data_IF_437226841873
#
_entry.id   IF_437226841873
#
_cell.length_a   1.000
_cell.length_b   1.000
_cell.length_c   1.000
_cell.angle_alpha   90.00
_cell.angle_beta   90.00
_cell.angle_gamma   90.00
#
_symmetry.space_group_name_H-M   'P 1'
#
loop_
_entity.id
_entity.type
_entity.pdbx_description
1 polymer ?
#
# COMPACT_ATOMS: atom_id res chain seq x y z
N UNK A 1 -1.10 3.60 -15.06
CA UNK A 1 -1.39 2.39 -13.81
C UNK A 1 -2.28 1.92 -13.67
N UNK A 2 -3.12 1.38 -15.01
CA UNK A 2 -4.55 0.62 -14.81
C UNK A 2 -4.54 -0.68 -14.10
N UNK A 3 -3.66 -1.56 -13.72
CA UNK A 3 -3.33 -2.51 -13.53
C UNK A 3 -3.11 -2.58 -11.85
N UNK A 4 -3.15 -1.42 -11.08
CA UNK A 4 -3.02 -0.67 -9.52
C UNK A 4 -4.23 -0.04 -9.59
N UNK A 5 -5.02 0.07 -9.99
CA UNK A 5 -6.59 0.72 -9.52
C UNK A 5 -7.50 0.09 -8.25
N UNK A 6 -7.20 -1.06 -9.14
CA UNK A 6 -8.05 -2.26 -7.80
C UNK A 6 -7.49 -3.24 -7.41
N UNK A 7 -7.38 -3.97 -6.48
CA UNK A 7 -7.21 -5.10 -5.57
C UNK A 7 -7.03 -5.95 -6.86
N UNK A 8 -7.81 -6.28 -7.41
CA UNK A 8 -8.97 -7.42 -8.13
C UNK A 8 -7.27 -7.05 -9.76
N UNK A 9 -7.74 -5.79 -10.44
CA UNK A 9 -6.75 -5.89 -11.51
C UNK A 9 -4.88 -5.74 -10.95
N UNK A 10 -4.57 -5.38 -10.09
CA UNK A 10 -3.47 -5.86 -9.31
C UNK A 10 -3.16 -7.26 -9.38
N UNK A 11 -3.98 -8.00 -8.79
CA UNK A 11 -4.03 -9.49 -8.50
C UNK A 11 -3.98 -10.46 -10.43
N UNK A 12 -4.74 -9.68 -11.05
CA UNK A 12 -4.59 -10.70 -12.01
C UNK A 12 -3.39 -10.07 -12.83
N UNK A 13 -2.67 -8.98 -12.78
CA UNK A 13 -1.91 -8.61 -13.55
C UNK A 13 -0.91 -9.92 -13.29
N UNK A 14 -0.47 -10.30 -11.59
CA UNK A 14 0.46 -10.98 -11.45
C UNK A 14 0.08 -12.40 -11.70
N UNK A 15 -1.30 -12.50 -12.36
CA UNK A 15 -1.84 -14.14 -12.48
C UNK A 15 -2.19 -14.85 -11.41
N UNK A 16 -2.50 -13.98 -10.48
CA UNK A 16 -3.32 -14.06 -8.82
C UNK A 16 -4.89 -14.41 -8.97
N UNK A 17 -5.28 -15.54 -8.43
CA UNK A 17 -7.10 -15.63 -8.08
C UNK A 17 -7.44 -14.17 -6.88
N UNK A 18 -8.02 -13.33 -7.41
CA UNK A 18 -8.51 -12.06 -6.25
C UNK A 18 -9.43 -12.91 -5.03
N UNK A 19 -10.25 -13.75 -5.38
CA UNK A 19 -10.82 -14.38 -4.33
C UNK A 19 -10.27 -14.86 -3.50
N UNK A 20 -8.98 -15.18 -3.43
CA UNK A 20 -7.91 -16.09 -2.24
C UNK A 20 -7.42 -14.76 -1.46
N UNK A 21 -8.21 -14.45 -0.79
CA UNK A 21 -7.77 -13.46 0.48
C UNK A 21 -7.68 -14.46 2.03
N UNK A 22 -6.92 -13.55 2.53
CA UNK A 22 -6.38 -14.40 4.21
C UNK A 22 -7.72 -14.95 4.62
N UNK A 23 -7.90 -15.88 5.49
CA UNK A 23 -8.44 -16.45 6.81
C UNK A 23 -8.06 -15.91 7.93
N UNK A 24 -9.31 -15.07 7.97
CA UNK A 24 -9.50 -14.11 9.25
C UNK A 24 -10.50 -14.44 10.80
N UNK A 25 -11.55 -15.49 10.38
CA UNK A 25 -12.55 -15.76 11.23
C UNK A 25 -11.81 -16.47 12.59
N UNK A 26 -12.41 -15.59 13.39
CA UNK A 26 -12.37 -15.60 14.88
C UNK A 26 -11.55 -14.32 15.38
N UNK A 27 -11.08 -13.61 14.39
CA UNK A 27 -10.28 -12.48 15.08
C UNK A 27 -11.39 -11.13 14.80
N UNK A 28 -10.84 -10.24 16.35
CA UNK A 28 -11.49 -9.24 16.07
C UNK A 28 -12.23 -8.39 14.76
N UNK A 29 -13.20 -7.89 14.56
CA UNK A 29 -13.25 -6.79 13.07
C UNK A 29 -12.59 -6.10 12.40
N UNK A 30 -12.10 -5.41 13.36
CA UNK A 30 -10.80 -3.98 13.29
C UNK A 30 -9.65 -4.76 12.96
N UNK A 31 -9.31 -5.44 13.59
CA UNK A 31 -7.68 -6.56 13.00
C UNK A 31 -8.11 -7.29 11.39
N UNK A 32 -9.44 -7.95 11.70
CA UNK A 32 -9.68 -8.30 10.42
C UNK A 32 -9.95 -7.69 9.40
N UNK A 33 -10.15 -6.37 9.26
CA UNK A 33 -10.17 -5.40 8.43
C UNK A 33 -8.50 -5.12 8.24
N UNK A 34 -7.74 -4.94 9.20
CA UNK A 34 -6.42 -4.68 8.41
C UNK A 34 -5.06 -5.67 7.96
N UNK A 35 -5.71 -6.90 8.53
CA UNK A 35 -5.12 -8.31 7.59
C UNK A 35 -5.49 -8.65 6.50
N UNK A 36 -6.62 -8.28 6.21
CA UNK A 36 -7.53 -8.13 5.02
C UNK A 36 -6.51 -7.29 4.01
N UNK A 37 -6.66 -5.79 4.44
CA UNK A 37 -6.39 -4.57 3.68
C UNK A 37 -5.12 -4.99 3.48
N UNK A 38 -3.95 -5.34 4.70
CA UNK A 38 -2.44 -5.26 3.95
C UNK A 38 -2.26 -6.36 3.38
N UNK A 39 -3.01 -7.41 2.84
CA UNK A 39 -2.61 -8.36 2.22
C UNK A 39 -3.24 -7.41 0.52
N UNK A 40 -4.32 -7.17 0.41
CA UNK A 40 -4.59 -6.28 -0.67
C UNK A 40 -2.96 -5.37 -1.26
N UNK A 41 -2.58 -4.68 -0.35
CA UNK A 41 -1.53 -3.57 -0.24
C UNK A 41 -0.27 -4.38 -0.54
N UNK A 42 -0.03 -5.06 -0.60
CA UNK A 42 1.00 -6.35 -0.63
C UNK A 42 0.89 -6.44 -1.52
N UNK A 43 -0.12 -7.03 -2.97
CA UNK A 43 -0.59 -7.36 -4.01
C UNK A 43 -0.12 -6.56 -4.97
N UNK A 44 -0.61 -5.09 -4.74
CA UNK A 44 -0.74 -4.05 -5.31
C UNK A 44 1.09 -3.80 -5.60
N UNK A 45 1.72 -3.63 -3.90
CA UNK A 45 3.25 -3.31 -4.63
C UNK A 45 3.86 -4.31 -5.37
N UNK A 46 3.74 -5.77 -5.09
CA UNK A 46 3.88 -6.83 -5.92
C UNK A 46 3.65 -6.49 -7.60
N UNK A 47 2.17 -6.18 -7.75
CA UNK A 47 2.47 -5.94 -8.82
C UNK A 47 2.82 -4.53 -9.71
N UNK A 48 3.23 -3.52 -9.01
CA UNK A 48 4.11 -2.25 -9.17
C UNK A 48 5.63 -2.28 -9.29
N UNK A 49 6.30 -3.49 -9.07
CA UNK A 49 7.65 -3.52 -8.84
C UNK A 49 7.68 -4.36 -10.06
N UNK A 50 6.57 -5.89 -10.28
CA UNK A 50 6.78 -6.43 -11.69
C UNK A 50 6.73 -5.82 -12.51
N UNK A 51 5.42 -4.83 -12.79
CA UNK A 51 5.33 -4.28 -14.14
C UNK A 51 6.13 -2.80 -14.45
N UNK A 52 7.22 -2.36 -13.52
CA UNK A 52 8.26 -1.62 -13.99
C UNK A 52 9.40 -2.37 -13.74
N UNK A 53 9.78 -4.27 -14.06
CA UNK A 53 10.60 -4.84 -14.62
C UNK A 53 11.74 -5.10 -13.35
N UNK A 54 11.26 -4.25 -11.48
CA UNK A 54 12.42 -3.84 -10.87
C UNK A 54 12.62 -4.92 -9.96
N UNK A 55 13.54 -5.27 -9.86
CA UNK A 55 13.74 -6.03 -8.69
C UNK A 55 14.08 -4.78 -7.26
N UNK A 56 13.62 -5.17 -6.20
CA UNK A 56 14.09 -4.57 -5.08
C UNK A 56 15.40 -5.03 -4.80
N UNK A 57 16.38 -4.11 -4.97
CA UNK A 57 17.90 -4.70 -3.96
C UNK A 57 17.93 -3.75 -3.06
N UNK A 58 17.47 -4.62 -1.80
CA UNK A 58 17.91 -3.98 -0.19
C UNK A 58 19.11 -3.56 0.03
N UNK A 59 19.91 -4.37 -0.27
CA UNK A 59 21.37 -3.88 -0.38
C UNK A 59 21.67 -2.51 -1.15
N UNK A 60 21.15 -2.30 -1.91
CA UNK A 60 21.24 -0.77 -2.69
C UNK A 60 20.85 0.51 -2.15
N UNK A 61 22.08 1.09 -1.74
CA UNK A 61 21.63 2.15 -0.97
C UNK A 61 21.44 3.26 -2.00
N UNK A 62 21.60 3.43 -3.17
CA UNK A 62 21.54 4.37 -4.28
C UNK A 62 19.59 4.11 -5.08
N UNK A 63 19.24 2.86 -4.98
CA UNK A 63 17.84 2.60 -4.98
C UNK A 63 16.90 3.43 -4.05
N UNK A 64 16.46 4.36 -4.94
CA UNK A 64 15.10 4.53 -4.19
C UNK A 64 13.78 3.97 -4.30
N UNK A 65 13.33 4.06 -2.95
CA UNK A 65 12.22 3.05 -2.15
C UNK A 65 11.09 4.19 -1.76
N UNK A 66 10.02 3.97 -2.42
CA UNK A 66 9.16 5.21 -1.86
C UNK A 66 7.53 4.89 -1.08
N UNK A 67 7.23 5.07 -0.18
CA UNK A 67 6.40 5.02 -0.15
C UNK A 67 4.83 6.49 0.63
N UNK A 68 3.47 5.87 0.12
CA UNK A 68 2.60 7.04 0.98
C UNK A 68 2.86 7.42 2.55
N UNK A 69 2.35 8.56 2.45
CA UNK A 69 2.40 9.29 3.85
C UNK A 69 0.80 10.26 4.37
N UNK A 70 0.28 9.41 5.04
CA UNK A 70 -0.38 9.95 5.64
C UNK A 70 -1.19 11.20 6.83
N UNK A 71 -1.73 11.87 6.60
CA UNK A 71 -2.29 13.11 7.50
C UNK A 71 -3.01 12.13 8.30
N UNK A 72 -3.52 12.05 9.68
CA UNK A 72 -4.25 11.48 10.76
C UNK A 72 -4.70 12.43 11.05
N UNK A 73 -4.68 13.37 11.28
CA UNK A 73 -5.38 14.35 12.22
C UNK A 73 -6.89 14.39 11.98
N UNK A 74 -7.18 14.83 12.89
CA UNK A 74 -9.18 15.18 12.82
C UNK A 74 -9.01 16.74 13.45
N UNK A 75 -8.38 17.61 12.05
CA UNK A 75 -8.49 18.80 11.86
C UNK A 75 -9.51 19.11 11.48
N UNK A 76 -9.83 20.71 11.36
CA UNK A 76 -11.04 21.34 10.77
C UNK A 76 -11.25 21.33 9.61
N UNK A 77 -10.21 20.71 8.74
CA UNK A 77 -10.18 20.46 7.30
C UNK A 77 -10.20 19.46 6.91
N UNK A 78 -10.53 18.23 7.54
CA UNK A 78 -10.62 16.67 6.98
C UNK A 78 -11.52 16.70 7.70
N UNK A 79 -13.03 16.16 6.70
CA UNK A 79 -14.11 15.62 7.37
C UNK A 79 -13.83 14.57 8.30
N UNK A 80 -13.01 13.34 7.45
CA UNK A 80 -12.28 11.65 7.94
C UNK A 80 -11.14 12.00 8.83
N UNK A 81 -10.68 12.88 9.19
CA UNK A 81 -9.14 12.67 10.27
C UNK A 81 -8.35 12.03 9.27
N UNK A 82 -8.26 11.57 8.02
CA UNK A 82 -7.77 10.36 7.44
C UNK A 82 -7.38 10.75 5.89
N UNK A 83 -6.27 11.31 5.65
CA UNK A 83 -5.79 12.04 3.86
C UNK A 83 -4.98 11.60 3.40
N UNK A 84 -4.64 11.18 2.42
CA UNK A 84 -2.85 11.02 1.41
C UNK A 84 -2.83 12.82 2.17
N UNK A 85 -1.49 12.70 2.74
CA UNK A 85 -0.60 14.01 2.62
C UNK A 85 0.57 13.81 1.82
N UNK A 86 1.43 12.78 1.65
CA UNK A 86 2.80 13.32 0.28
C UNK A 86 2.92 11.95 0.33
N UNK A 87 4.35 11.57 -0.13
CA UNK A 87 4.61 10.35 -0.07
C UNK A 87 6.34 10.60 0.31
N UNK A 88 7.11 9.68 0.90
CA UNK A 88 8.31 9.66 1.58
C UNK A 88 9.41 8.99 0.42
N UNK A 89 10.56 8.70 0.52
CA UNK A 89 11.17 8.06 0.44
C UNK A 89 12.40 7.88 1.05
N UNK A 90 13.55 6.60 1.12
CA UNK A 90 14.17 6.10 2.13
C UNK A 90 15.23 5.49 1.50
N UNK A 91 16.36 4.86 1.75
CA UNK A 91 17.58 4.31 1.45
C UNK A 91 17.04 2.92 1.44
N UNK A 92 18.41 2.11 2.03
CA UNK A 92 18.63 0.82 3.36
C UNK A 92 17.51 0.42 4.57
N UNK A 93 17.39 2.26 4.99
CA UNK A 93 16.15 2.46 6.28
C UNK A 93 15.31 2.95 5.78
N UNK A 94 14.31 1.91 6.19
CA UNK A 94 13.01 2.34 5.66
C UNK A 94 12.20 2.61 6.89
N UNK A 95 11.10 3.90 6.97
CA UNK A 95 10.33 3.89 8.15
C UNK A 95 9.37 3.05 8.00
N UNK A 96 8.79 2.34 6.31
CA UNK A 96 7.87 1.16 6.49
C UNK A 96 8.27 -0.03 6.06
N UNK A 97 7.43 -1.25 6.41
CA UNK A 97 8.06 -2.53 6.18
C UNK A 97 8.52 -2.69 4.36
N UNK A 98 9.31 -3.77 4.35
CA UNK A 98 9.55 -3.81 2.43
C UNK A 98 8.53 -3.50 1.91
N UNK A 99 7.33 -4.69 2.22
CA UNK A 99 6.23 -4.65 1.18
C UNK A 99 5.00 -3.73 1.19
N UNK A 100 5.23 -2.64 1.40
CA UNK A 100 4.97 -1.27 1.21
C UNK A 100 5.29 -0.34 0.95
N UNK A 101 6.51 -0.42 0.07
CA UNK A 101 7.48 0.52 -1.07
C UNK A 101 6.83 0.21 -1.88
N UNK A 102 7.40 1.44 -3.05
CA UNK A 102 6.87 1.57 -4.45
C UNK A 102 8.33 1.82 -5.26
N UNK A 103 8.27 1.13 -6.86
CA UNK A 103 9.37 1.74 -7.58
C UNK A 103 9.48 3.17 -7.94
N UNK A 104 8.47 3.96 -7.56
CA UNK A 104 8.76 5.50 -8.24
C UNK A 104 7.86 6.20 -7.61
N UNK A 105 8.25 7.46 -7.21
CA UNK A 105 7.27 8.57 -6.67
C UNK A 105 5.94 8.75 -7.60
N UNK A 106 5.52 8.35 -8.73
CA UNK A 106 4.32 8.26 -9.28
C UNK A 106 3.52 7.36 -8.66
N UNK A 107 4.10 6.39 -9.08
CA UNK A 107 3.31 5.37 -8.29
C UNK A 107 2.88 5.45 -6.95
N UNK A 108 3.68 5.70 -6.17
CA UNK A 108 3.59 5.61 -4.32
C UNK A 108 2.39 6.41 -4.46
N UNK A 109 2.25 8.05 -4.82
CA UNK A 109 1.73 8.71 -4.89
C UNK A 109 -0.01 8.39 -5.86
N UNK A 110 0.41 8.11 -6.49
CA UNK A 110 -0.95 7.00 -7.35
C UNK A 110 -1.67 5.79 -6.06
N UNK A 111 -1.63 4.95 -5.64
CA UNK A 111 -1.44 4.43 -4.94
C UNK A 111 -1.84 4.71 -3.81
N UNK A 112 -1.59 5.89 -3.13
CA UNK A 112 -1.67 6.16 -1.91
C UNK A 112 -2.63 6.64 -1.71
N UNK A 113 -3.39 7.78 -2.93
CA UNK A 113 -4.73 8.36 -3.40
C UNK A 113 -6.04 7.21 -3.48
N UNK A 114 -5.43 6.39 -4.72
CA UNK A 114 -6.19 5.50 -5.20
C UNK A 114 -6.59 4.45 -4.24
N UNK A 115 -6.21 3.87 -3.41
CA UNK A 115 -6.06 2.98 -2.80
C UNK A 115 -6.28 3.36 -0.76
N UNK A 116 -6.81 4.78 -0.68
CA UNK A 116 -7.30 5.72 0.56
C UNK A 116 -7.80 4.72 1.59
N UNK A 117 -8.58 4.13 1.57
CA UNK A 117 -9.39 2.94 2.55
C UNK A 117 -8.83 1.87 2.81
N UNK A 118 -7.95 1.57 2.38
CA UNK A 118 -7.39 0.45 2.62
C UNK A 118 -6.23 0.67 3.65
N UNK A 119 -5.56 1.89 3.45
CA UNK A 119 -4.38 2.36 4.21
C UNK A 119 -5.10 2.77 5.62
N UNK A 120 -6.45 3.01 5.44
CA UNK A 120 -7.19 3.78 6.74
C UNK A 120 -7.74 2.37 7.34
N UNK A 121 -7.77 1.28 6.94
CA UNK A 121 -8.19 -0.12 7.31
C UNK A 121 -7.12 -0.55 8.08
N UNK A 122 -5.78 -0.10 7.71
CA UNK A 122 -4.55 -0.65 8.27
C UNK A 122 -4.07 0.06 9.14
N UNK A 123 -4.32 1.51 9.32
CA UNK A 123 -3.22 2.62 10.06
C UNK A 123 -3.73 2.90 11.11
N UNK A 124 -5.15 2.94 10.81
CA UNK A 124 -6.26 3.35 11.92
C UNK A 124 -6.84 2.52 12.63
N UNK A 125 -6.72 2.32 14.34
CA UNK A 125 -8.01 1.61 15.22
C UNK A 125 -9.19 2.22 15.15
N UNK A 126 -10.04 1.71 14.64
CA UNK A 126 -11.18 2.26 14.64
C UNK A 126 -12.49 1.34 15.83
#
# INVERSE_FOLDING_TARGET
>A
MEHLKTFEAAAISLGKDPNILPQVEGIDEGHAKALTAVYKLFIISEAAWKAEDKKIDWNDFGQYKYYPWFDMENSSGSPSGFSFNVFGYDFAYSSVGSRLVFPSREIARYVGQTHLELYKDLMVIQ
#
